data_IF_958411154045
#
_entry.id   IF_958411154045
#
_cell.length_a   1.000
_cell.length_b   1.000
_cell.length_c   1.000
_cell.angle_alpha   90.00
_cell.angle_beta   90.00
_cell.angle_gamma   90.00
#
_symmetry.space_group_name_H-M   'P 1'
#
loop_
_entity.id
_entity.type
_entity.pdbx_description
1 polymer ?
#
# COMPACT_ATOMS: atom_id res chain seq x y z
N UNK A 1 -8.95 19.77 -13.56
CA UNK A 1 -7.60 19.90 -12.28
C UNK A 1 -7.06 18.07 -12.46
N UNK A 2 -5.75 17.68 -13.16
CA UNK A 2 -5.80 16.56 -13.38
C UNK A 2 -6.00 15.58 -12.03
N UNK A 3 -6.69 14.22 -12.17
CA UNK A 3 -6.34 13.40 -11.03
C UNK A 3 -4.75 12.65 -10.68
N UNK A 4 -4.91 13.19 -9.09
CA UNK A 4 -3.92 13.27 -8.55
C UNK A 4 -3.43 11.04 -8.63
N UNK A 5 -2.19 11.21 -8.70
CA UNK A 5 -1.37 9.73 -8.76
C UNK A 5 -0.91 9.06 -7.66
N UNK A 6 -0.25 8.44 -7.31
CA UNK A 6 0.61 7.84 -6.01
C UNK A 6 1.61 6.69 -7.12
N UNK A 7 2.74 6.67 -6.77
CA UNK A 7 3.46 5.41 -6.93
C UNK A 7 3.31 4.29 -5.80
N UNK A 8 2.68 3.01 -6.54
CA UNK A 8 2.68 1.75 -5.80
C UNK A 8 3.97 0.95 -5.90
N UNK A 9 4.41 0.59 -4.89
CA UNK A 9 5.84 -0.31 -5.10
C UNK A 9 4.85 -2.03 -5.01
N UNK A 10 3.99 -2.29 -4.21
CA UNK A 10 3.47 -3.63 -4.12
C UNK A 10 2.21 -3.87 -3.09
N UNK A 11 1.50 -4.66 -3.53
CA UNK A 11 0.30 -5.06 -2.88
C UNK A 11 -0.20 -6.68 -2.29
N UNK A 12 -0.13 -6.85 -1.15
CA UNK A 12 -0.96 -7.97 -0.37
C UNK A 12 -2.38 -7.98 -0.17
N UNK A 13 -2.72 -9.02 -0.74
CA UNK A 13 -4.22 -8.92 -0.57
C UNK A 13 -4.63 -9.60 0.55
N UNK A 14 -4.19 -10.24 1.39
CA UNK A 14 -4.33 -10.92 2.68
C UNK A 14 -3.72 -11.18 3.71
N UNK A 15 -3.08 -9.55 4.00
CA UNK A 15 -1.89 -9.63 5.40
C UNK A 15 -2.71 -9.59 6.50
N UNK A 16 -2.06 -10.39 7.94
CA UNK A 16 -2.79 -10.80 8.73
C UNK A 16 -2.16 -9.44 9.77
N UNK A 17 -0.90 -9.09 9.88
CA UNK A 17 -0.10 -8.41 10.69
C UNK A 17 0.01 -6.63 10.65
N UNK A 18 -0.37 -6.44 9.68
CA UNK A 18 -0.89 -5.26 9.41
C UNK A 18 -1.94 -4.45 9.97
N UNK A 19 -2.56 -4.89 10.66
CA UNK A 19 -3.53 -3.91 11.05
C UNK A 19 -4.71 -5.37 12.29
N UNK A 20 -6.10 -5.00 12.55
CA UNK A 20 -6.98 -5.55 13.02
C UNK A 20 -7.91 -6.21 11.70
N UNK A 21 -7.50 -7.64 11.93
CA UNK A 21 -8.64 -8.63 10.75
C UNK A 21 -7.34 -9.04 9.51
N UNK A 22 -8.13 -8.95 8.41
CA UNK A 22 -7.88 -9.23 7.61
C UNK A 22 -7.52 -8.21 6.33
N UNK A 23 -6.49 -7.66 6.18
CA UNK A 23 -6.06 -6.59 5.25
C UNK A 23 -5.47 -6.67 4.00
N UNK A 24 -6.24 -6.03 2.83
CA UNK A 24 -5.47 -5.77 1.82
C UNK A 24 -4.50 -4.28 2.47
N UNK A 25 -2.88 -4.62 1.87
CA UNK A 25 -2.37 -3.85 1.80
C UNK A 25 -1.56 -3.41 0.72
N UNK A 26 -1.63 -1.86 0.42
CA UNK A 26 -1.05 -1.32 -0.43
C UNK A 26 0.50 -0.45 -0.09
N UNK A 27 1.41 -1.04 -0.20
CA UNK A 27 2.53 -0.72 -0.08
C UNK A 27 3.10 0.78 -1.02
N UNK A 28 3.21 1.95 -0.41
CA UNK A 28 3.55 3.02 -1.71
C UNK A 28 5.29 3.47 -1.80
N UNK A 29 5.98 3.42 -2.82
CA UNK A 29 6.74 3.56 -3.54
C UNK A 29 7.33 5.28 -3.06
N UNK A 30 8.68 5.03 -2.14
CA UNK A 30 9.70 6.30 -2.16
C UNK A 30 9.44 6.24 -0.59
N UNK A 31 10.75 6.66 0.31
CA UNK A 31 10.79 6.86 1.72
C UNK A 31 12.00 8.08 2.06
N UNK A 32 11.88 8.96 2.90
CA UNK A 32 13.04 9.77 3.02
C UNK A 32 14.05 9.05 4.27
N UNK A 33 13.41 8.05 5.05
CA UNK A 33 14.22 7.48 6.24
C UNK A 33 14.79 6.55 5.59
N UNK A 34 16.24 6.05 6.21
CA UNK A 34 17.35 5.00 5.97
C UNK A 34 17.43 4.16 7.59
N UNK A 35 16.36 3.58 7.70
CA UNK A 35 16.32 2.83 9.22
C UNK A 35 17.47 1.66 8.47
N UNK A 36 18.02 1.76 9.53
CA UNK A 36 19.32 0.80 9.55
C UNK A 36 18.75 -1.07 9.10
N UNK A 37 17.43 -1.05 9.88
CA UNK A 37 16.82 -2.56 9.89
C UNK A 37 15.53 -2.68 8.86
N UNK A 38 15.29 -1.48 7.86
CA UNK A 38 14.60 -1.13 6.98
C UNK A 38 13.91 -2.83 6.43
N UNK A 39 12.72 -3.03 6.83
CA UNK A 39 12.17 -4.67 6.11
C UNK A 39 12.27 -4.46 4.22
N UNK A 40 11.95 -3.25 3.93
CA UNK A 40 11.48 -2.43 2.69
C UNK A 40 12.50 -1.74 2.38
N UNK A 41 13.65 -1.78 1.82
CA UNK A 41 14.67 -0.96 1.80
C UNK A 41 14.32 -0.57 0.02
N UNK A 42 13.95 -1.02 -0.46
CA UNK A 42 13.33 -1.15 -2.28
C UNK A 42 12.06 -0.05 -2.11
N UNK A 43 11.69 0.05 -1.36
CA UNK A 43 10.97 1.49 -1.46
C UNK A 43 11.66 2.51 -1.15
N UNK A 44 12.66 2.69 -1.09
CA UNK A 44 13.30 4.18 -0.85
C UNK A 44 12.98 5.15 -1.91
N UNK A 45 13.57 4.38 -3.23
CA UNK A 45 13.61 5.42 -4.17
C UNK A 45 12.30 5.91 -4.53
N UNK A 46 12.06 7.37 -4.87
CA UNK A 46 10.17 7.94 -4.88
C UNK A 46 10.58 7.57 -6.57
N UNK A 47 11.20 7.35 -7.21
CA UNK A 47 10.67 7.68 -8.75
C UNK A 47 10.69 6.06 -9.20
N UNK A 48 10.93 5.15 -8.23
CA UNK A 48 10.18 3.85 -9.04
C UNK A 48 8.48 3.49 -9.21
N UNK A 49 8.32 2.20 -9.26
CA UNK A 49 6.58 1.74 -8.78
C UNK A 49 6.03 2.03 -9.98
N UNK A 50 4.44 1.73 -9.64
CA UNK A 50 3.21 1.71 -10.84
C UNK A 50 2.49 3.52 -10.36
N UNK A 51 2.23 3.94 -11.14
CA UNK A 51 2.02 5.67 -11.28
C UNK A 51 0.45 4.72 -11.45
N UNK A 52 -0.79 4.52 -10.16
CA UNK A 52 -2.01 4.40 -10.02
C UNK A 52 -3.07 6.02 -9.13
N UNK A 53 -4.07 6.09 -9.65
CA UNK A 53 -5.22 6.91 -8.97
C UNK A 53 -5.65 6.25 -8.13
N UNK A 54 -5.87 6.63 -6.80
CA UNK A 54 -6.98 6.44 -5.58
C UNK A 54 -8.03 5.25 -6.08
N UNK A 55 -8.76 5.49 -7.30
CA UNK A 55 -9.98 4.82 -7.52
C UNK A 55 -9.34 3.69 -8.08
N UNK A 56 -8.09 4.06 -9.18
CA UNK A 56 -7.39 2.16 -9.86
C UNK A 56 -7.13 1.15 -8.79
N UNK A 57 -6.71 1.95 -7.44
CA UNK A 57 -6.27 1.25 -6.55
C UNK A 57 -7.19 0.45 -5.56
N UNK A 58 -8.20 1.39 -4.93
CA UNK A 58 -9.42 1.06 -4.43
C UNK A 58 -10.49 0.29 -4.91
N UNK A 59 -10.70 0.00 -6.86
CA UNK A 59 -11.57 -0.84 -7.27
C UNK A 59 -11.05 -1.82 -7.43
N UNK A 60 -9.59 -2.56 -7.28
CA UNK A 60 -9.03 -3.80 -7.05
C UNK A 60 -9.37 -3.91 -5.95
N UNK A 61 -8.90 -3.28 -4.70
CA UNK A 61 -8.99 -3.56 -3.28
C UNK A 61 -10.38 -4.10 -2.90
N UNK A 62 -11.44 -3.48 -3.39
CA UNK A 62 -12.47 -3.49 -3.08
C UNK A 62 -13.03 -5.29 -3.41
N UNK A 63 -12.68 -5.51 -4.75
CA UNK A 63 -12.80 -6.94 -5.18
C UNK A 63 -12.60 -8.14 -3.88
N UNK A 64 -11.93 -7.48 -2.87
CA UNK A 64 -11.32 -8.41 -1.45
C UNK A 64 -12.00 -8.77 -0.52
N UNK A 65 -13.13 -7.47 -0.33
CA UNK A 65 -13.88 -6.97 0.82
C UNK A 65 -14.58 -7.80 1.77
N UNK A 66 -15.22 -8.91 0.97
CA UNK A 66 -15.38 -10.35 1.31
C UNK A 66 -14.22 -10.46 2.87
N UNK A 67 -13.49 -10.46 2.60
CA UNK A 67 -12.84 -10.96 4.03
C UNK A 67 -12.24 -9.75 4.82
N UNK A 68 -12.87 -8.52 4.84
CA UNK A 68 -12.91 -7.73 5.40
C UNK A 68 -13.55 -7.66 7.09
N UNK A 69 -13.63 -8.94 7.55
CA UNK A 69 -14.41 -9.26 8.66
C UNK A 69 -13.72 -8.59 10.13
N UNK A 70 -14.19 -8.63 10.98
CA UNK A 70 -13.84 -8.44 12.52
C UNK A 70 -12.64 -7.09 12.34
N UNK A 71 -13.29 -6.10 11.95
CA UNK A 71 -12.49 -4.50 11.79
C UNK A 71 -11.45 -4.99 10.83
N UNK A 72 -11.61 -6.16 9.68
CA UNK A 72 -10.15 -6.30 8.53
C UNK A 72 -10.62 -4.95 7.32
N UNK A 73 -10.07 -4.53 6.58
CA UNK A 73 -10.10 -3.38 5.48
C UNK A 73 -9.05 -2.83 5.03
N UNK A 74 -8.44 -2.01 4.33
CA UNK A 74 -7.04 -1.50 3.62
C UNK A 74 -6.30 -0.77 4.37
N UNK A 75 -4.97 -1.72 4.66
CA UNK A 75 -3.96 -0.82 4.91
C UNK A 75 -2.98 -0.12 3.96
N UNK A 76 -3.24 1.18 3.93
CA UNK A 76 -1.76 1.84 3.56
C UNK A 76 -0.75 2.18 4.04
N UNK A 77 0.32 1.30 3.51
CA UNK A 77 2.02 1.27 4.21
C UNK A 77 2.86 1.26 3.12
N UNK A 78 4.29 1.03 3.32
CA UNK A 78 5.54 0.92 2.63
C UNK A 78 6.47 2.12 2.89
N UNK A 79 6.53 3.33 1.58
CA UNK A 79 7.60 4.02 2.33
C UNK A 79 6.67 5.22 3.03
N UNK A 80 7.71 6.23 3.73
CA UNK A 80 6.92 7.98 3.42
C UNK A 80 8.14 8.80 2.98
N UNK A 81 7.57 9.66 2.50
CA UNK A 81 8.02 10.59 1.28
C UNK A 81 7.51 11.74 1.86
#
# INVERSE_FOLDING_TARGET
>A
MGQVKGRIHSVETFGLVDGPGVRYVVFLQGCRMRCKYCHNPETWKPDEGELKTAKEVFDKAYRYRSYWKNNGGLTVSGGAV
#
